data_IF_910057620144
#
_entry.id   IF_910057620144
#
_cell.length_a   1.000
_cell.length_b   1.000
_cell.length_c   1.000
_cell.angle_alpha   90.00
_cell.angle_beta   90.00
_cell.angle_gamma   90.00
#
_symmetry.space_group_name_H-M   'P 1'
#
loop_
_entity.id
_entity.type
_entity.pdbx_description
1 polymer ?
#
# COMPACT_ATOMS: atom_id res chain seq x y z
N UNK A 1 -33.41 2.74 26.22
CA UNK A 1 -32.64 2.05 26.78
C UNK A 1 -31.27 2.86 26.89
N UNK A 2 -30.75 3.41 27.33
CA UNK A 2 -29.05 4.26 27.02
C UNK A 2 -27.88 2.81 26.56
N UNK A 3 -27.11 3.06 25.63
CA UNK A 3 -26.03 2.02 24.99
C UNK A 3 -25.66 1.63 25.98
N UNK A 4 -25.64 0.28 26.25
CA UNK A 4 -24.23 -0.32 27.43
C UNK A 4 -22.42 0.10 27.15
N UNK A 5 -22.25 0.97 27.10
CA UNK A 5 -20.70 1.36 27.02
C UNK A 5 -19.72 0.61 26.97
N UNK A 6 -20.05 -0.06 28.27
CA UNK A 6 -18.77 -1.25 28.50
C UNK A 6 -18.57 -2.56 27.41
N UNK A 7 -19.69 -2.57 26.30
CA UNK A 7 -20.16 -3.45 25.26
C UNK A 7 -19.46 -2.89 24.20
N UNK A 8 -19.07 -1.75 24.47
CA UNK A 8 -17.87 -0.38 23.53
C UNK A 8 -16.92 -0.57 23.22
N UNK A 9 -16.51 0.04 24.93
CA UNK A 9 -14.96 -0.70 25.09
C UNK A 9 -13.75 -1.46 24.06
N UNK A 10 -14.43 -2.24 24.19
CA UNK A 10 -14.04 -4.04 23.40
C UNK A 10 -14.09 -3.69 21.92
N UNK A 11 -14.79 -3.16 21.14
CA UNK A 11 -14.72 -2.52 20.10
C UNK A 11 -13.70 -1.34 19.44
N UNK A 12 -13.96 -0.54 20.30
CA UNK A 12 -13.02 0.67 20.28
C UNK A 12 -11.75 0.47 20.45
N UNK A 13 -11.15 -0.29 21.27
CA UNK A 13 -9.87 -0.96 21.38
C UNK A 13 -9.50 -2.07 20.14
N UNK A 14 -9.90 -2.61 19.75
CA UNK A 14 -10.24 -3.37 18.25
C UNK A 14 -10.00 -2.25 17.36
N UNK A 15 -10.82 -1.44 16.80
CA UNK A 15 -11.04 -0.81 16.03
C UNK A 15 -9.87 0.44 16.17
N UNK A 16 -9.13 0.86 17.53
CA UNK A 16 -7.98 1.54 17.37
C UNK A 16 -6.77 0.85 17.42
N UNK A 17 -6.58 -0.27 16.95
CA UNK A 17 -5.52 -1.17 16.81
C UNK A 17 -5.25 -1.37 15.65
N UNK A 18 -6.72 -1.53 14.84
CA UNK A 18 -6.30 -1.91 13.39
C UNK A 18 -6.26 -0.69 12.63
N UNK A 19 -6.94 0.92 13.31
CA UNK A 19 -6.47 1.79 12.56
C UNK A 19 -5.10 1.94 12.64
N UNK A 20 -4.66 1.92 13.98
CA UNK A 20 -3.28 2.32 14.35
C UNK A 20 -2.32 1.85 13.27
N UNK A 21 -2.28 -0.03 13.49
CA UNK A 21 -1.55 -0.82 12.56
C UNK A 21 -1.88 -0.63 11.21
N UNK A 22 -2.85 0.12 10.39
CA UNK A 22 -3.45 0.48 9.07
C UNK A 22 -2.61 1.46 8.64
N UNK A 23 -2.82 2.81 9.36
CA UNK A 23 -2.38 3.89 9.28
C UNK A 23 -0.45 3.65 9.71
N UNK A 24 0.13 2.94 10.46
CA UNK A 24 1.56 2.72 10.91
C UNK A 24 1.96 2.05 9.34
N UNK A 25 1.67 0.78 9.12
CA UNK A 25 1.79 0.63 7.83
C UNK A 25 1.63 1.36 6.30
N UNK A 26 0.73 1.74 6.33
CA UNK A 26 0.48 3.18 5.36
C UNK A 26 1.39 4.24 5.66
N UNK A 27 1.92 4.64 6.89
CA UNK A 27 2.82 5.74 6.78
C UNK A 27 4.27 5.31 6.46
N UNK A 28 4.66 3.85 6.38
CA UNK A 28 6.12 3.26 6.75
C UNK A 28 5.97 2.65 5.20
N UNK A 29 5.14 2.31 4.30
CA UNK A 29 5.40 2.23 2.89
C UNK A 29 5.52 3.49 2.33
N UNK A 30 4.81 4.37 2.65
CA UNK A 30 4.96 5.93 1.86
C UNK A 30 6.18 6.47 2.15
N UNK A 31 6.75 6.44 3.23
CA UNK A 31 7.94 6.85 3.46
C UNK A 31 9.39 5.89 2.97
N UNK A 32 9.09 4.27 2.81
CA UNK A 32 10.64 3.43 2.09
C UNK A 32 9.98 3.65 0.28
N UNK A 33 8.55 4.04 0.09
CA UNK A 33 8.46 4.58 -1.86
C UNK A 33 8.75 5.92 -1.88
N UNK A 34 9.85 6.83 -1.03
CA UNK A 34 10.28 7.87 -1.15
C UNK A 34 9.77 8.86 -1.48
N UNK A 35 7.98 9.38 -1.09
CA UNK A 35 6.65 9.75 -0.66
C UNK A 35 5.92 9.68 -2.27
N UNK A 36 6.45 8.38 -3.64
CA UNK A 36 5.70 8.17 -4.24
C UNK A 36 4.72 7.07 -3.75
N UNK A 37 3.23 7.08 -4.77
CA UNK A 37 2.35 6.27 -4.22
C UNK A 37 3.06 5.08 -4.70
N UNK A 38 2.42 3.93 -3.18
CA UNK A 38 2.65 2.52 -3.78
C UNK A 38 2.22 2.05 -4.91
N UNK A 39 3.12 2.00 -6.40
CA UNK A 39 2.21 0.72 -7.55
C UNK A 39 2.14 -0.64 -6.81
N UNK A 40 0.54 -0.79 -6.77
CA UNK A 40 -0.53 -1.99 -6.64
C UNK A 40 -0.38 -2.75 -7.63
N UNK A 41 -0.13 -4.09 -8.01
CA UNK A 41 -0.12 -4.64 -9.35
C UNK A 41 0.91 -4.33 -10.52
N UNK A 42 1.58 -5.00 -10.25
CA UNK A 42 2.84 -5.12 -11.04
C UNK A 42 2.99 -6.11 -11.94
N UNK A 43 2.89 -6.09 -12.97
CA UNK A 43 2.59 -6.84 -14.46
C UNK A 43 3.99 -7.94 -14.23
N UNK A 44 4.22 -8.89 -14.98
CA UNK A 44 5.04 -9.61 -15.11
C UNK A 44 6.19 -8.50 -15.87
N UNK A 45 5.47 -8.26 -17.42
CA UNK A 45 5.72 -6.94 -17.72
C UNK A 45 6.82 -6.05 -17.52
N UNK A 46 6.25 -5.37 -16.41
CA UNK A 46 7.05 -3.90 -15.26
C UNK A 46 7.99 -4.65 -14.79
N UNK A 47 7.66 -6.36 -14.27
CA UNK A 47 8.81 -6.36 -13.80
C UNK A 47 10.32 -6.81 -14.84
N UNK A 48 9.68 -6.95 -15.76
CA UNK A 48 10.71 -7.03 -16.87
C UNK A 48 11.36 -6.12 -17.23
N UNK A 49 12.24 -5.17 -16.52
CA UNK A 49 13.36 -4.40 -17.14
C UNK A 49 14.40 -4.89 -17.69
N UNK A 50 14.08 -5.58 -18.63
CA UNK A 50 14.92 -5.31 -20.12
C UNK A 50 16.54 -5.71 -19.45
N UNK A 51 16.63 -7.29 -19.62
CA UNK A 51 17.77 -8.48 -20.02
C UNK A 51 18.15 -8.94 -21.70
N UNK A 52 17.78 -8.27 -22.47
CA UNK A 52 18.02 -8.18 -24.04
C UNK A 52 16.60 -7.61 -25.15
N UNK A 53 17.08 -6.55 -25.74
CA UNK A 53 16.31 -5.47 -26.19
C UNK A 53 16.95 -3.45 -25.87
N UNK A 54 18.24 -3.36 -26.43
CA UNK A 54 18.52 -2.47 -26.58
C UNK A 54 17.45 -1.40 -26.71
N UNK A 55 18.22 0.44 -26.83
CA UNK A 55 17.20 1.07 -26.94
C UNK A 55 16.80 1.63 -28.58
N UNK A 56 16.74 0.16 -29.46
CA UNK A 56 16.43 0.56 -30.62
C UNK A 56 15.21 -0.17 -31.44
N UNK A 57 13.94 -0.23 -30.23
CA UNK A 57 13.04 -0.46 -31.03
C UNK A 57 11.94 0.83 -31.69
N UNK A 58 12.42 2.01 -31.84
CA UNK A 58 11.51 3.00 -31.83
C UNK A 58 12.12 3.73 -32.99
N UNK A 59 13.17 3.48 -33.68
CA UNK A 59 13.48 3.80 -34.81
C UNK A 59 13.13 3.37 -36.34
N UNK A 60 12.09 2.34 -36.03
CA UNK A 60 11.54 1.82 -37.15
C UNK A 60 10.05 1.72 -37.25
N UNK A 61 9.51 3.27 -37.70
CA UNK A 61 8.10 3.65 -38.10
C UNK A 61 8.00 4.78 -38.41
#
# INVERSE_FOLDING_TARGET
MPVPFEALIPYGIILAMFGATGAGLSKLRHWQNGHKRARRSLDQWDRYEFFGRGPDFCSWS
#
